data_IF_412922492165
#
_entry.id   IF_412922492165
#
_cell.length_a   1.000
_cell.length_b   1.000
_cell.length_c   1.000
_cell.angle_alpha   90.00
_cell.angle_beta   90.00
_cell.angle_gamma   90.00
#
_symmetry.space_group_name_H-M   'P 1'
#
loop_
_entity.id
_entity.type
_entity.pdbx_description
1 polymer ?
#
# COMPACT_ATOMS: atom_id res chain seq x y z
N UNK A 1 -21.76 -4.02 -2.26
CA UNK A 1 -22.81 -3.89 -3.95
C UNK A 1 -21.96 -4.43 -4.79
N UNK A 2 -20.83 -4.99 -4.76
CA UNK A 2 -20.25 -5.04 -5.77
C UNK A 2 -19.39 -6.88 -5.45
N UNK A 3 -19.37 -7.52 -6.52
CA UNK A 3 -18.62 -8.90 -6.15
C UNK A 3 -19.71 -9.84 -5.87
N UNK A 4 -19.05 -11.18 -6.31
CA UNK A 4 -20.03 -12.38 -5.32
C UNK A 4 -20.31 -12.08 -4.13
N UNK A 5 -21.48 -12.68 -3.55
CA UNK A 5 -21.87 -12.93 -1.80
C UNK A 5 -20.07 -13.75 -0.89
N UNK A 6 -19.88 -12.95 -0.38
CA UNK A 6 -19.05 -13.81 0.31
C UNK A 6 -19.42 -14.71 1.57
N UNK A 7 -19.09 -16.03 1.66
CA UNK A 7 -19.82 -17.31 1.89
C UNK A 7 -19.71 -16.85 3.79
N UNK A 8 -18.90 -16.23 4.29
CA UNK A 8 -18.88 -15.47 5.31
C UNK A 8 -19.13 -14.24 5.50
N UNK A 9 -19.73 -12.99 5.89
CA UNK A 9 -19.35 -11.56 6.59
C UNK A 9 -18.48 -11.46 7.01
N UNK A 10 -18.27 -9.95 7.02
CA UNK A 10 -16.63 -9.21 8.11
C UNK A 10 -16.83 -9.73 9.21
N UNK A 11 -16.23 -10.15 10.34
CA UNK A 11 -16.15 -10.06 11.33
C UNK A 11 -16.90 -9.37 12.16
N UNK A 12 -16.35 -7.66 11.88
CA UNK A 12 -17.06 -6.70 12.20
C UNK A 12 -18.15 -5.88 11.18
N UNK A 13 -19.50 -5.15 11.60
CA UNK A 13 -19.91 -3.79 11.10
C UNK A 13 -19.05 -3.07 10.79
N UNK A 14 -19.36 -2.12 9.32
CA UNK A 14 -18.26 -1.19 9.85
C UNK A 14 -18.57 -0.22 10.50
N UNK A 15 -17.18 0.45 10.25
CA UNK A 15 -17.30 1.57 11.30
C UNK A 15 -18.79 2.79 10.29
N UNK A 16 -18.56 4.52 11.67
CA UNK A 16 -19.53 4.91 10.99
C UNK A 16 -18.65 5.98 10.12
N UNK A 17 -19.60 6.54 9.30
CA UNK A 17 -18.38 7.39 7.88
C UNK A 17 -18.69 8.27 8.71
N UNK A 18 -17.43 9.14 8.32
CA UNK A 18 -17.07 10.60 8.84
C UNK A 18 -17.86 11.60 7.55
N UNK A 19 -17.60 12.42 8.03
CA UNK A 19 -18.35 13.92 7.22
C UNK A 19 -17.79 14.18 5.63
N UNK A 20 -16.76 13.93 5.27
CA UNK A 20 -16.37 13.54 4.14
C UNK A 20 -16.70 12.29 2.82
N UNK A 21 -16.92 11.16 4.43
CA UNK A 21 -17.90 10.23 3.55
C UNK A 21 -18.97 10.74 3.35
N UNK A 22 -19.89 11.02 4.12
CA UNK A 22 -21.30 11.13 3.81
C UNK A 22 -21.34 12.23 2.88
N UNK A 23 -20.08 13.14 2.51
CA UNK A 23 -20.34 14.34 1.39
C UNK A 23 -20.54 13.69 0.19
N UNK A 24 -19.65 12.36 0.31
CA UNK A 24 -19.34 11.96 -0.73
C UNK A 24 -20.63 10.96 -1.61
N UNK A 25 -21.11 10.11 -0.29
CA UNK A 25 -22.80 9.77 -0.70
C UNK A 25 -23.11 10.98 -1.27
N UNK A 26 -23.36 11.73 -0.44
CA UNK A 26 -24.60 12.75 -1.19
C UNK A 26 -24.47 13.16 -2.72
N UNK A 27 -23.02 13.57 -3.37
CA UNK A 27 -23.20 13.41 -4.25
C UNK A 27 -22.85 12.33 -5.38
N UNK A 28 -22.76 10.80 -4.73
CA UNK A 28 -22.40 10.10 -5.60
C UNK A 28 -24.10 9.47 -5.80
N UNK A 29 -25.38 9.33 -4.80
CA UNK A 29 -26.25 9.66 -4.91
C UNK A 29 -27.02 10.12 -6.00
N UNK A 30 -26.91 11.87 -6.25
CA UNK A 30 -27.62 12.21 -7.17
C UNK A 30 -26.99 12.17 -8.33
N UNK A 31 -25.74 11.39 -8.70
CA UNK A 31 -25.36 10.82 -10.06
C UNK A 31 -25.20 9.30 -10.01
N UNK A 32 -26.34 9.15 -9.38
CA UNK A 32 -26.55 7.21 -9.59
C UNK A 32 -25.43 6.34 -8.98
N UNK A 33 -24.55 6.76 -8.43
CA UNK A 33 -22.85 6.25 -8.15
C UNK A 33 -23.11 5.47 -7.16
N UNK A 34 -23.30 4.24 -6.77
CA UNK A 34 -23.19 3.52 -5.86
C UNK A 34 -22.05 3.30 -4.76
N UNK A 35 -22.64 3.72 -4.21
CA UNK A 35 -21.20 3.56 -2.88
C UNK A 35 -21.09 2.32 -1.87
N UNK A 36 -20.34 2.19 -1.21
CA UNK A 36 -20.13 1.40 0.07
C UNK A 36 -19.58 1.62 1.25
N UNK A 37 -19.53 1.63 2.41
CA UNK A 37 -18.49 1.54 3.66
C UNK A 37 -17.63 0.65 2.98
N UNK A 38 -16.33 1.19 3.78
CA UNK A 38 -15.15 0.47 3.31
C UNK A 38 -14.87 -0.36 4.27
N UNK A 39 -14.26 -1.64 4.34
CA UNK A 39 -13.87 -2.68 4.75
C UNK A 39 -12.31 -2.20 5.25
N UNK A 40 -12.06 -1.05 6.24
CA UNK A 40 -10.98 -1.11 6.87
C UNK A 40 -10.38 -2.14 8.07
N UNK A 41 -9.47 -1.97 8.26
CA UNK A 41 -8.33 -2.87 9.20
C UNK A 41 -8.62 -1.93 10.55
N UNK A 42 -9.58 -1.75 10.95
CA UNK A 42 -9.98 -1.39 12.42
C UNK A 42 -11.39 -2.00 12.78
N UNK A 43 -11.21 -1.65 14.09
CA UNK A 43 -12.08 -2.45 14.89
C UNK A 43 -13.44 -1.36 15.19
N UNK A 44 -14.80 -2.09 15.19
CA UNK A 44 -15.79 -1.08 15.14
C UNK A 44 -16.46 -1.35 16.32
N UNK A 45 -15.78 -2.54 17.48
CA UNK A 45 -15.94 -3.28 18.32
C UNK A 45 -15.14 -3.74 18.97
N UNK A 46 -15.19 -3.56 20.57
CA UNK A 46 -14.28 -4.86 20.51
C UNK A 46 -13.92 -6.08 20.59
N UNK A 47 -12.96 -6.26 20.08
CA UNK A 47 -12.74 -7.84 19.39
C UNK A 47 -11.63 -8.44 20.18
N UNK A 48 -11.76 -9.94 20.28
CA UNK A 48 -11.02 -11.19 20.51
C UNK A 48 -9.97 -11.06 19.53
N UNK A 49 -9.18 -11.16 20.05
CA UNK A 49 -7.94 -12.04 18.55
C UNK A 49 -6.91 -13.02 18.95
N UNK A 50 -7.09 -14.41 18.14
CA UNK A 50 -6.22 -15.28 19.31
C UNK A 50 -4.98 -14.85 19.12
N UNK A 51 -3.99 -15.38 20.21
CA UNK A 51 -2.57 -15.08 20.22
C UNK A 51 -2.34 -13.82 21.46
N UNK A 52 -3.65 -12.58 20.79
CA UNK A 52 -3.16 -11.38 21.29
C UNK A 52 -4.27 -11.19 22.66
N UNK A 53 -5.35 -11.73 22.56
CA UNK A 53 -6.31 -11.28 23.16
C UNK A 53 -7.58 -10.12 23.23
N UNK A 54 -8.00 -9.11 23.97
CA UNK A 54 -8.85 -8.47 23.93
C UNK A 54 -8.76 -7.12 23.12
N UNK A 55 -8.90 -6.41 21.66
CA UNK A 55 -8.94 -5.17 21.39
C UNK A 55 -9.62 -4.21 21.32
N UNK A 56 -8.99 -3.04 21.81
CA UNK A 56 -10.46 -2.36 22.01
C UNK A 56 -11.09 -1.22 20.88
N UNK A 57 -12.10 -0.50 20.83
CA UNK A 57 -12.79 -1.03 19.52
C UNK A 57 -12.14 0.93 19.04
N UNK A 58 -12.43 1.27 17.40
CA UNK A 58 -11.63 2.54 17.34
C UNK A 58 -12.65 3.74 17.82
N UNK A 59 -12.09 4.48 18.20
CA UNK A 59 -12.60 5.86 19.19
C UNK A 59 -12.91 7.30 17.68
N UNK A 60 -12.47 6.82 16.58
CA UNK A 60 -13.12 7.74 15.25
C UNK A 60 -11.87 9.10 15.55
N UNK A 61 -10.68 9.32 16.12
CA UNK A 61 -10.10 10.26 16.40
C UNK A 61 -9.39 10.61 15.02
N UNK A 62 -9.07 10.02 14.25
CA UNK A 62 -8.65 10.24 13.24
C UNK A 62 -7.12 10.07 12.74
N UNK A 63 -6.38 9.97 13.56
CA UNK A 63 -4.81 10.12 13.57
C UNK A 63 -4.60 9.06 12.40
N UNK A 64 -4.93 7.72 12.04
CA UNK A 64 -5.05 6.89 11.33
C UNK A 64 -3.37 6.64 10.60
N UNK A 65 -2.92 7.88 10.37
CA UNK A 65 -2.15 7.95 9.30
C UNK A 65 -0.85 8.20 9.62
N UNK A 66 -0.84 8.28 11.44
CA UNK A 66 0.02 9.33 12.26
C UNK A 66 0.51 8.05 13.42
N UNK A 67 -0.47 6.79 13.32
CA UNK A 67 -0.73 5.63 14.13
C UNK A 67 -2.25 5.89 15.23
N UNK A 68 -2.06 4.75 15.95
CA UNK A 68 -3.52 4.42 16.16
C UNK A 68 -2.82 4.41 18.02
N UNK A 69 -3.01 5.50 18.20
CA UNK A 69 -2.95 5.32 19.97
C UNK A 69 -3.64 4.70 21.13
N UNK A 70 -4.80 3.87 20.57
CA UNK A 70 -5.55 2.84 21.11
C UNK A 70 -5.54 1.37 20.74
N UNK A 71 -4.61 1.53 19.84
CA UNK A 71 -4.39 0.05 19.27
C UNK A 71 -5.54 -0.91 18.59
N UNK A 72 -6.33 -0.02 17.92
CA UNK A 72 -7.70 -0.57 17.21
C UNK A 72 -7.47 -0.68 15.70
N UNK A 73 -6.26 0.20 15.53
CA UNK A 73 -5.92 0.26 13.93
C UNK A 73 -5.01 -1.40 13.66
N UNK A 74 -5.45 -1.97 12.80
CA UNK A 74 -4.50 -3.43 12.96
C UNK A 74 -3.22 -3.36 12.52
N UNK A 75 -2.70 -2.82 12.88
CA UNK A 75 -1.02 -2.53 12.49
C UNK A 75 -0.18 -4.06 13.29
N UNK A 76 1.13 -3.98 12.73
CA UNK A 76 1.65 -5.25 12.86
C UNK A 76 2.17 -5.30 14.39
N UNK A 77 2.68 -4.44 14.70
CA UNK A 77 3.00 -4.13 16.19
C UNK A 77 1.80 -4.77 17.30
N UNK A 78 0.72 -4.39 17.04
CA UNK A 78 -0.41 -5.19 17.74
C UNK A 78 -0.78 -6.26 17.25
N UNK A 79 -0.65 -7.00 16.76
CA UNK A 79 -1.36 -8.59 15.67
C UNK A 79 0.12 -9.23 15.51
N UNK A 80 0.16 -9.14 14.70
CA UNK A 80 1.52 -10.64 13.72
C UNK A 80 2.86 -10.43 14.50
N UNK A 81 3.16 -9.48 15.24
CA UNK A 81 4.63 -9.29 15.61
C UNK A 81 4.35 -9.99 17.12
N UNK A 82 3.42 -9.30 17.94
CA UNK A 82 3.21 -10.16 19.63
C UNK A 82 3.29 -11.34 19.51
N UNK A 83 2.45 -11.95 18.46
CA UNK A 83 1.57 -13.28 18.23
C UNK A 83 3.12 -14.08 17.62
N UNK A 84 3.74 -13.52 16.63
CA UNK A 84 4.72 -14.25 16.66
C UNK A 84 6.06 -14.51 17.48
N UNK A 85 6.12 -13.11 18.33
CA UNK A 85 6.78 -13.44 19.32
C UNK A 85 6.83 -14.19 20.53
N UNK A 86 5.32 -14.78 21.09
CA UNK A 86 4.62 -15.79 22.24
C UNK A 86 5.14 -16.84 21.64
N UNK A 87 5.23 -17.19 19.85
CA UNK A 87 6.08 -18.54 19.50
C UNK A 87 6.93 -18.78 19.11
N UNK A 88 7.93 -17.52 19.75
CA UNK A 88 9.47 -17.57 19.67
C UNK A 88 10.21 -17.08 19.02
N UNK A 89 9.32 -16.35 18.23
CA UNK A 89 10.25 -15.78 17.09
C UNK A 89 11.37 -14.45 17.84
N UNK A 90 12.49 -14.18 17.13
CA UNK A 90 13.21 -13.18 17.79
C UNK A 90 12.80 -11.37 17.09
N UNK A 91 12.51 -10.79 17.49
CA UNK A 91 13.11 -9.28 16.49
C UNK A 91 14.38 -8.80 17.21
N UNK A 92 14.39 -7.93 16.21
CA UNK A 92 16.11 -7.65 16.53
C UNK A 92 15.66 -6.26 15.46
N UNK A 93 15.19 -5.05 16.45
CA UNK A 93 14.71 -3.70 15.44
C UNK A 93 16.95 -3.15 15.44
N UNK A 94 17.20 -1.88 14.41
CA UNK A 94 17.87 -1.32 13.94
C UNK A 94 19.23 -2.73 13.32
N UNK A 95 18.70 -3.67 12.84
CA UNK A 95 19.36 -4.36 11.93
C UNK A 95 19.79 -4.59 10.69
N UNK A 96 20.45 -3.82 10.32
CA UNK A 96 20.05 -3.20 8.48
C UNK A 96 21.13 -4.25 7.89
N UNK A 97 20.23 -5.14 6.88
CA UNK A 97 21.07 -6.01 6.54
C UNK A 97 21.77 -5.57 5.28
N UNK A 98 22.83 -6.39 4.76
CA UNK A 98 23.74 -5.51 4.46
C UNK A 98 24.14 -6.90 2.65
N UNK A 99 24.00 -8.06 3.58
CA UNK A 99 25.17 -9.26 2.94
C UNK A 99 24.39 -10.51 3.08
N UNK A 100 23.93 -11.19 2.14
CA UNK A 100 23.68 -12.34 1.87
C UNK A 100 24.35 -13.73 1.35
N UNK A 101 25.03 -14.31 2.45
CA UNK A 101 25.85 -15.48 1.81
C UNK A 101 25.36 -16.75 1.48
N UNK A 102 26.15 -17.44 0.63
CA UNK A 102 25.30 -18.52 -0.52
C UNK A 102 26.66 -19.58 -0.47
N UNK A 103 26.35 -21.25 -0.29
CA UNK A 103 27.40 -22.17 -0.31
C UNK A 103 27.46 -22.05 -1.96
N UNK A 104 27.94 -23.34 -2.71
CA UNK A 104 28.54 -23.36 -3.74
C UNK A 104 27.61 -23.83 -4.29
N UNK A 105 26.52 -24.50 -3.37
CA UNK A 105 25.09 -25.00 -4.90
C UNK A 105 24.41 -23.85 -4.60
N UNK A 106 24.75 -22.38 -4.22
CA UNK A 106 23.27 -21.18 -4.26
C UNK A 106 22.64 -21.35 -3.21
N UNK A 107 22.62 -22.00 -2.16
CA UNK A 107 21.37 -21.98 -0.99
C UNK A 107 22.26 -20.56 0.09
N UNK A 108 21.03 -20.20 0.47
CA UNK A 108 21.63 -18.85 1.51
C UNK A 108 22.13 -19.74 2.54
N UNK A 109 22.87 -19.03 3.40
CA UNK A 109 23.72 -19.33 4.31
C UNK A 109 23.59 -18.88 5.79
N UNK A 110 23.15 -17.43 5.10
CA UNK A 110 23.40 -16.40 6.60
C UNK A 110 23.01 -15.30 5.80
N UNK A 111 22.56 -14.39 6.59
CA UNK A 111 22.84 -12.67 6.22
C UNK A 111 23.53 -12.01 7.50
N UNK A 112 24.36 -11.07 6.59
CA UNK A 112 25.38 -10.42 7.44
C UNK A 112 24.49 -8.80 7.34
N UNK A 113 24.46 -8.46 8.77
CA UNK A 113 23.56 -6.79 9.14
C UNK A 113 24.49 -6.15 10.15
N UNK A 114 24.30 -4.88 10.18
CA UNK A 114 24.63 -3.80 10.88
C UNK A 114 23.59 -3.40 12.06
N UNK A 115 24.55 -3.32 13.44
CA UNK A 115 23.96 -3.08 14.45
C UNK A 115 24.37 -2.18 15.07
N UNK A 116 23.93 -0.33 15.33
CA UNK A 116 24.89 0.23 16.39
C UNK A 116 26.35 0.39 15.88
N UNK A 117 26.87 0.43 14.31
CA UNK A 117 27.80 0.15 13.71
C UNK A 117 29.02 -0.73 13.77
N UNK A 118 28.31 -2.04 14.04
CA UNK A 118 28.83 -3.56 14.56
C UNK A 118 28.18 -4.23 13.28
N UNK A 119 29.32 -5.17 12.85
CA UNK A 119 28.22 -6.41 11.37
C UNK A 119 28.08 -7.41 12.44
N UNK A 120 26.91 -8.22 12.17
CA UNK A 120 26.47 -9.56 12.91
C UNK A 120 26.34 -10.62 12.07
N UNK A 121 26.73 -11.46 12.24
CA UNK A 121 26.23 -12.64 11.02
C UNK A 121 25.65 -13.55 11.94
N UNK A 122 23.90 -13.99 10.79
CA UNK A 122 23.40 -14.94 11.42
C UNK A 122 23.08 -15.88 10.39
N UNK A 123 23.49 -16.91 11.02
CA UNK A 123 23.13 -18.53 9.73
C UNK A 123 21.55 -18.51 10.32
N UNK A 124 20.90 -18.64 8.95
CA UNK A 124 19.82 -18.98 8.57
C UNK A 124 19.83 -20.49 7.04
N UNK A 125 18.56 -21.34 7.50
CA UNK A 125 18.17 -22.26 6.75
C UNK A 125 17.41 -21.91 5.34
N UNK A 126 16.56 -20.95 5.27
CA UNK A 126 15.95 -20.48 4.57
C UNK A 126 15.32 -19.06 5.10
N UNK A 127 15.31 -18.21 4.14
CA UNK A 127 15.14 -16.22 3.86
C UNK A 127 13.98 -16.05 3.38
N UNK A 128 13.31 -14.78 4.01
CA UNK A 128 11.99 -14.64 3.88
C UNK A 128 12.43 -12.86 3.70
N UNK A 129 12.66 -12.47 2.38
CA UNK A 129 12.74 -11.27 1.86
C UNK A 129 11.50 -10.10 2.03
N UNK A 130 11.01 -9.61 3.02
CA UNK A 130 9.91 -8.23 3.41
C UNK A 130 10.52 -7.12 3.72
N UNK A 131 11.34 -6.47 2.29
CA UNK A 131 11.44 -5.21 1.97
C UNK A 131 10.67 -3.95 1.42
N UNK A 132 9.60 -4.84 0.89
CA UNK A 132 9.10 -3.89 0.09
C UNK A 132 9.49 -3.60 -0.98
N UNK A 133 8.33 -2.99 -2.15
CA UNK A 133 8.70 -2.78 -3.38
C UNK A 133 10.22 -1.84 -3.64
N UNK A 134 10.56 -1.47 -2.84
CA UNK A 134 12.00 -0.55 -2.99
C UNK A 134 13.36 -1.76 -2.35
N UNK A 135 13.67 -1.90 -1.45
CA UNK A 135 14.24 -2.56 -0.41
C UNK A 135 14.72 -4.19 -0.84
N UNK A 136 13.50 -4.47 -1.09
CA UNK A 136 13.87 -6.23 -1.36
C UNK A 136 14.45 -5.87 -2.93
N UNK A 137 14.08 -5.36 -3.87
CA UNK A 137 14.83 -5.24 -4.88
C UNK A 137 16.27 -4.86 -4.94
N UNK A 138 16.76 -3.89 -4.47
CA UNK A 138 18.35 -3.58 -3.86
C UNK A 138 19.05 -4.21 -3.49
N UNK A 139 18.38 -4.70 -2.18
CA UNK A 139 18.85 -5.90 -1.27
C UNK A 139 19.35 -7.69 -2.26
N UNK A 140 18.36 -7.69 -3.53
CA UNK A 140 18.35 -8.80 -4.30
C UNK A 140 19.61 -8.08 -5.33
N UNK A 141 19.74 -6.88 -6.14
CA UNK A 141 20.88 -6.40 -6.78
C UNK A 141 22.34 -6.56 -5.90
N UNK A 142 22.36 -5.80 -4.86
CA UNK A 142 23.43 -5.51 -3.79
C UNK A 142 24.08 -7.12 -3.98
N UNK A 143 23.15 -8.30 -3.77
CA UNK A 143 24.00 -9.19 -3.55
C UNK A 143 23.91 -10.29 -4.87
N UNK A 144 23.63 -9.94 -5.78
CA UNK A 144 23.52 -10.98 -7.39
C UNK A 144 22.96 -12.13 -6.88
N UNK A 145 21.45 -11.55 -6.73
CA UNK A 145 20.30 -13.10 -6.23
C UNK A 145 19.15 -12.81 -7.11
N UNK A 146 19.29 -13.77 -8.00
CA UNK A 146 17.48 -13.63 -8.28
C UNK A 146 17.42 -13.23 -9.89
N UNK A 147 18.90 -12.89 -10.28
CA UNK A 147 18.86 -11.95 -11.42
C UNK A 147 18.53 -13.11 -12.86
N UNK A 148 18.65 -14.08 -12.80
CA UNK A 148 18.29 -14.95 -14.23
C UNK A 148 17.36 -14.10 -14.69
N UNK A 149 16.31 -14.32 -14.94
CA UNK A 149 14.94 -13.14 -15.73
C UNK A 149 15.53 -12.08 -15.90
N UNK A 150 16.25 -11.49 -15.62
CA UNK A 150 16.57 -9.85 -15.40
C UNK A 150 14.90 -9.03 -14.67
N UNK A 151 14.40 -9.80 -14.29
CA UNK A 151 13.24 -9.24 -13.71
C UNK A 151 13.61 -8.01 -12.29
N UNK A 152 14.42 -8.70 -11.63
CA UNK A 152 14.67 -7.57 -10.57
C UNK A 152 14.98 -6.41 -10.55
N UNK A 153 14.23 -5.20 -10.00
CA UNK A 153 14.01 -3.69 -10.33
C UNK A 153 12.76 -3.36 -11.22
N UNK A 154 12.80 -4.34 -12.19
CA UNK A 154 11.69 -3.93 -13.41
C UNK A 154 10.13 -3.61 -13.35
N UNK A 155 9.36 -3.56 -14.12
CA UNK A 155 8.01 -3.77 -13.97
C UNK A 155 7.44 -2.66 -12.92
N UNK A 156 8.44 -1.81 -12.31
CA UNK A 156 7.68 -0.37 -11.26
C UNK A 156 6.43 -0.40 -11.34
N UNK A 157 5.46 -0.17 -10.66
CA UNK A 157 4.49 0.07 -10.71
C UNK A 157 4.03 0.84 -9.32
N UNK A 158 3.45 2.23 -9.20
CA UNK A 158 2.38 3.07 -8.58
C UNK A 158 1.12 3.15 -8.55
N UNK A 159 0.40 2.96 -7.46
CA UNK A 159 -1.09 3.83 -7.98
C UNK A 159 -1.37 4.71 -8.88
N UNK A 160 -2.13 4.91 -10.01
CA UNK A 160 -2.38 5.94 -10.48
C UNK A 160 -2.96 6.79 -9.39
N UNK A 161 -3.13 8.04 -9.05
CA UNK A 161 -3.90 8.53 -7.83
C UNK A 161 -3.44 9.95 -8.18
N UNK A 162 -5.06 10.86 -8.23
CA UNK A 162 -5.31 11.81 -8.20
C UNK A 162 -6.01 12.08 -6.68
N UNK A 163 -6.37 13.47 -6.08
CA UNK A 163 -6.99 13.75 -4.96
C UNK A 163 -8.07 14.98 -5.41
N UNK A 164 -9.07 14.89 -5.46
CA UNK A 164 -9.59 16.43 -5.84
C UNK A 164 -10.44 16.50 -4.19
N UNK A 165 -9.91 17.83 -3.86
CA UNK A 165 -10.53 18.58 -2.70
C UNK A 165 -11.79 19.48 -3.10
N UNK A 166 -12.58 19.67 -2.56
CA UNK A 166 -13.90 20.51 -2.10
C UNK A 166 -13.88 21.03 -1.30
N UNK A 167 -14.35 22.82 -0.86
CA UNK A 167 -14.59 23.51 0.07
C UNK A 167 -16.61 23.38 0.01
N UNK A 168 -16.48 23.63 1.36
CA UNK A 168 -18.30 23.04 1.70
C UNK A 168 -18.56 24.03 2.59
N UNK A 169 -19.76 24.62 2.61
CA UNK A 169 -20.29 25.27 3.77
C UNK A 169 -20.84 24.65 5.11
N UNK A 170 -20.89 23.49 5.08
CA UNK A 170 -20.90 22.62 6.17
C UNK A 170 -19.71 22.64 6.85
N UNK A 171 -19.67 22.04 8.37
CA UNK A 171 -18.22 22.06 9.13
C UNK A 171 -18.00 20.63 8.64
N UNK A 172 -17.17 19.76 8.02
CA UNK A 172 -16.93 18.82 7.75
C UNK A 172 -15.56 18.31 8.70
N UNK A 173 -14.59 18.79 9.38
CA UNK A 173 -13.75 18.31 10.19
C UNK A 173 -12.92 17.46 9.72
N UNK A 174 -11.67 17.31 8.57
CA UNK A 174 -11.37 16.54 7.83
C UNK A 174 -10.64 15.02 8.73
N UNK A 175 -10.13 15.59 9.23
CA UNK A 175 -9.74 15.17 10.52
C UNK A 175 -9.96 13.71 10.95
N UNK A 176 -11.40 14.32 11.17
CA UNK A 176 -12.34 13.43 12.55
C UNK A 176 -12.27 11.78 11.53
N UNK A 177 -12.59 10.49 12.09
CA UNK A 177 -12.87 9.00 12.39
C UNK A 177 -11.35 8.63 11.06
N UNK A 178 -12.20 7.69 10.42
CA UNK A 178 -11.27 6.49 9.53
C UNK A 178 -10.60 7.40 8.11
N UNK A 179 -9.97 7.47 7.61
CA UNK A 179 -9.41 8.36 6.53
C UNK A 179 -9.67 6.77 5.18
N UNK A 180 -10.64 7.32 4.62
CA UNK A 180 -10.98 5.84 3.40
C UNK A 180 -12.45 5.52 4.07
N UNK A 181 -13.57 6.28 4.49
CA UNK A 181 -14.14 5.36 5.18
C UNK A 181 -15.51 5.06 3.87
N UNK A 182 -15.69 5.67 3.02
CA UNK A 182 -16.31 5.03 1.88
C UNK A 182 -15.70 5.11 0.60
N UNK A 183 -16.28 3.74 -0.08
CA UNK A 183 -15.66 3.67 -1.75
C UNK A 183 -16.88 3.33 -2.59
N UNK A 184 -16.56 3.66 -4.07
CA UNK A 184 -16.96 3.17 -4.97
C UNK A 184 -15.96 2.24 -5.87
N UNK A 185 -16.72 0.84 -6.42
CA UNK A 185 -15.87 0.50 -7.33
C UNK A 185 -16.66 0.01 -8.35
N UNK A 186 -17.50 1.14 -8.88
CA UNK A 186 -18.50 1.11 -10.40
C UNK A 186 -17.51 1.34 -11.59
N UNK A 187 -16.02 2.07 -11.24
CA UNK A 187 -14.85 2.69 -12.03
C UNK A 187 -13.76 1.07 -12.09
N UNK A 188 -14.02 0.21 -11.13
CA UNK A 188 -13.26 -0.87 -11.57
C UNK A 188 -13.18 -1.06 -13.07
N UNK A 189 -14.19 -1.19 -13.77
CA UNK A 189 -14.50 -1.30 -15.49
C UNK A 189 -15.27 -0.48 -15.72
N UNK A 190 -15.06 1.24 -16.05
CA UNK A 190 -16.32 2.01 -16.07
C UNK A 190 -16.67 1.44 -17.90
N UNK A 191 -17.28 1.55 -18.17
CA UNK A 191 -18.15 1.66 -19.70
C UNK A 191 -17.68 2.30 -20.76
N UNK A 192 -17.31 3.77 -19.91
CA UNK A 192 -17.18 4.84 -20.60
C UNK A 192 -15.62 4.88 -21.14
N UNK A 193 -14.88 3.64 -20.69
CA UNK A 193 -13.33 3.93 -20.34
C UNK A 193 -12.49 3.65 -21.98
N UNK A 194 -11.52 4.48 -22.34
CA UNK A 194 -10.77 4.48 -23.00
C UNK A 194 -9.02 4.14 -22.80
N UNK A 195 -9.17 3.82 -21.90
CA UNK A 195 -7.77 2.52 -21.19
C UNK A 195 -8.34 1.44 -20.27
N UNK A 196 -7.33 0.59 -20.16
CA UNK A 196 -7.26 -0.47 -19.41
C UNK A 196 -7.06 -0.28 -17.96
N UNK A 197 -7.93 -1.20 -17.29
CA UNK A 197 -7.98 -1.30 -15.93
C UNK A 197 -9.10 -0.42 -15.38
N UNK A 198 -8.65 0.21 -14.40
CA UNK A 198 -9.79 0.87 -13.49
C UNK A 198 -9.08 1.43 -12.01
N UNK A 199 -10.26 2.17 -11.97
CA UNK A 199 -10.06 2.40 -10.08
C UNK A 199 -11.10 2.82 -8.89
N UNK A 200 -10.61 2.76 -8.16
CA UNK A 200 -11.08 2.31 -7.09
C UNK A 200 -11.53 3.97 -6.27
N UNK A 201 -12.78 4.59 -6.50
CA UNK A 201 -13.10 6.23 -5.80
C UNK A 201 -13.00 5.70 -4.50
N UNK A 202 -12.50 6.63 -3.37
CA UNK A 202 -12.48 6.72 -2.16
C UNK A 202 -12.60 7.72 -1.46
N UNK A 203 -13.27 8.06 -0.61
CA UNK A 203 -13.31 9.26 0.56
C UNK A 203 -12.26 9.21 1.08
N UNK A 204 -11.37 10.40 1.33
CA UNK A 204 -10.42 10.78 2.05
C UNK A 204 -10.67 11.95 3.18
N UNK A 205 -10.43 11.39 4.20
CA UNK A 205 -9.84 12.15 5.96
C UNK A 205 -8.53 12.52 5.66
N UNK A 206 -7.89 13.84 6.03
CA UNK A 206 -6.47 13.98 5.82
C UNK A 206 -6.08 15.11 7.34
N UNK A 207 -4.84 15.32 7.50
CA UNK A 207 -4.57 15.68 8.67
C UNK A 207 -3.88 17.18 8.44
N UNK A 208 -3.88 18.33 8.69
CA UNK A 208 -3.82 19.61 8.75
C UNK A 208 -2.37 19.65 8.01
N UNK A 209 -1.38 19.11 8.83
CA UNK A 209 -0.02 19.60 7.91
C UNK A 209 0.33 18.64 6.65
N UNK A 210 -0.37 17.60 5.86
CA UNK A 210 -0.29 16.88 5.05
C UNK A 210 -1.02 17.65 4.65
N UNK A 211 -2.87 18.03 4.28
CA UNK A 211 -2.94 18.66 3.45
C UNK A 211 -2.37 20.66 3.19
N UNK A 212 -1.83 21.03 4.51
CA UNK A 212 -0.76 22.06 4.29
C UNK A 212 0.02 22.24 3.10
N UNK A 213 0.74 20.73 3.15
CA UNK A 213 1.89 20.80 2.26
C UNK A 213 1.64 20.20 0.75
N UNK A 214 0.24 20.01 0.96
CA UNK A 214 -0.87 19.62 -0.90
C UNK A 214 -0.89 20.98 -0.84
N UNK A 215 -1.61 21.95 -0.71
CA UNK A 215 -2.26 22.84 -1.08
C UNK A 215 -0.75 24.44 -1.17
N UNK A 216 -0.06 23.78 -0.62
CA UNK A 216 1.38 24.55 -1.14
C UNK A 216 2.26 24.67 -2.39
N UNK A 217 1.85 23.13 -2.66
CA UNK A 217 2.12 22.71 -4.07
C UNK A 217 1.50 22.28 -5.01
N UNK A 218 0.30 22.01 -4.83
CA UNK A 218 -1.17 21.90 -5.81
C UNK A 218 -1.22 23.53 -6.13
N UNK A 219 -1.56 24.57 -5.50
CA UNK A 219 -2.02 25.57 -5.06
C UNK A 219 -0.91 26.80 -4.86
N UNK A 220 0.39 26.25 -4.91
CA UNK A 220 1.28 27.42 -4.90
C UNK A 220 0.86 28.52 -3.95
N UNK A 221 0.34 28.12 -2.52
CA UNK A 221 -0.08 29.00 -1.45
C UNK A 221 0.96 29.49 -0.61
N UNK A 222 0.99 30.38 -0.04
CA UNK A 222 2.36 30.38 1.08
C UNK A 222 1.98 31.99 1.60
N UNK A 223 2.09 32.26 3.06
CA UNK A 223 2.52 33.64 3.21
C UNK A 223 0.43 33.44 3.83
N UNK A 224 0.18 34.60 3.77
CA UNK A 224 -0.97 35.05 4.19
C UNK A 224 -2.13 34.57 3.44
N UNK A 225 -2.05 34.15 2.07
CA UNK A 225 -2.94 33.02 1.21
C UNK A 225 -3.20 31.65 1.55
N UNK A 226 -2.13 31.05 2.35
CA UNK A 226 -1.79 29.89 2.68
C UNK A 226 -2.89 29.98 4.39
N UNK A 227 -2.14 31.25 5.06
CA UNK A 227 -3.12 31.34 6.57
C UNK A 227 -4.36 31.12 6.30
N UNK A 228 -5.08 32.28 5.91
CA UNK A 228 -6.15 32.26 5.16
C UNK A 228 -7.06 31.19 4.67
N UNK A 229 -6.66 30.30 3.88
CA UNK A 229 -7.42 29.21 3.01
C UNK A 229 -7.17 28.16 4.01
N UNK A 230 -5.78 28.20 5.39
CA UNK A 230 -5.90 27.18 6.31
C UNK A 230 -7.33 27.46 7.32
N UNK A 231 -7.54 28.54 7.51
CA UNK A 231 -8.49 28.80 8.38
C UNK A 231 -9.60 27.97 8.08
N UNK A 232 -10.29 27.92 7.11
CA UNK A 232 -11.39 26.76 6.22
C UNK A 232 -11.00 25.56 5.69
N UNK A 233 -9.66 25.11 6.95
CA UNK A 233 -9.46 23.84 6.64
C UNK A 233 -10.57 23.08 7.31
N UNK A 234 -11.38 23.02 8.15
CA UNK A 234 -12.66 22.27 8.59
C UNK A 234 -13.71 22.08 7.72
N UNK A 235 -14.04 22.97 6.77
CA UNK A 235 -14.83 22.75 5.85
C UNK A 235 -14.44 21.90 4.42
N UNK A 236 -13.23 21.69 4.53
CA UNK A 236 -12.63 20.72 3.08
C UNK A 236 -12.84 18.50 3.35
N UNK A 237 -13.21 18.70 2.14
CA UNK A 237 -13.45 17.10 1.99
C UNK A 237 -12.67 16.66 0.54
N UNK A 238 -12.15 15.32 0.50
CA UNK A 238 -11.45 15.44 -0.64
C UNK A 238 -12.16 13.58 -1.02
N UNK A 239 -11.74 13.51 -2.16
CA UNK A 239 -12.20 11.96 -3.05
C UNK A 239 -10.74 11.77 -3.73
N UNK A 240 -10.44 10.28 -3.55
CA UNK A 240 -8.76 9.81 -4.02
C UNK A 240 -9.42 8.63 -4.72
N UNK A 241 -8.38 8.85 -5.49
CA UNK A 241 -8.09 7.65 -6.39
C UNK A 241 -7.16 6.11 -6.03
N UNK A 242 -7.34 4.61 -6.45
CA UNK A 242 -6.14 3.91 -6.63
C UNK A 242 -6.71 3.52 -7.69
N UNK A 243 -6.05 4.33 -9.06
CA UNK A 243 -6.10 3.44 -10.15
C UNK A 243 -4.83 2.41 -10.18
N UNK A 244 -5.43 1.42 -11.27
CA UNK A 244 -4.42 0.44 -11.63
C UNK A 244 -3.34 1.23 -12.83
N UNK A 245 -2.16 0.41 -12.30
CA UNK A 245 -1.00 1.01 -13.17
C UNK A 245 -0.15 -0.36 -13.39
N UNK A 246 -0.29 -0.18 -15.22
CA UNK A 246 0.80 -1.42 -15.52
C UNK A 246 1.94 -1.60 -16.15
N UNK A 247 2.13 -2.32 -15.96
CA UNK A 247 3.91 -3.04 -15.80
C UNK A 247 4.36 -2.48 -17.03
N UNK A 248 5.48 -1.70 -17.26
CA UNK A 248 6.46 -1.09 -18.22
C UNK A 248 7.46 -0.68 -18.19
N UNK A 249 8.19 -0.95 -19.09
CA UNK A 249 9.66 -1.36 -19.12
C UNK A 249 10.68 -0.21 -18.95
N UNK A 250 9.92 0.58 -19.22
CA UNK A 250 10.88 1.94 -19.04
C UNK A 250 10.70 2.42 -17.03
N UNK A 251 9.55 1.64 -16.45
CA UNK A 251 9.49 1.88 -15.03
C UNK A 251 10.30 0.25 -14.14
N UNK A 252 11.62 0.73 -14.18
CA UNK A 252 12.24 0.06 -12.91
C UNK A 252 12.99 0.86 -11.71
N UNK A 253 13.72 -0.22 -10.91
CA UNK A 253 14.88 0.32 -9.81
C UNK A 253 15.81 -0.45 -10.58
N UNK A 254 16.89 0.58 -10.58
CA UNK A 254 19.06 0.16 -10.64
C UNK A 254 19.26 0.73 -9.18
N UNK A 255 20.59 0.44 -9.08
CA UNK A 255 21.64 0.83 -7.78
C UNK A 255 21.93 2.18 -8.58
N UNK A 256 22.12 3.11 -7.48
CA UNK A 256 23.11 4.77 -7.63
C UNK A 256 24.41 4.52 -7.63
N UNK A 257 25.29 5.32 -8.65
CA UNK A 257 26.27 5.34 -7.88
C UNK A 257 26.20 6.30 -6.58
N UNK A 258 25.39 6.71 -6.19
CA UNK A 258 25.23 7.63 -5.31
C UNK A 258 25.12 6.71 -4.02
N UNK A 259 25.71 6.87 -3.21
CA UNK A 259 26.35 5.84 -1.71
C UNK A 259 25.29 6.51 -0.66
N UNK A 260 24.15 5.83 0.40
CA UNK A 260 24.12 6.32 1.39
C UNK A 260 25.01 6.00 2.48
N UNK A 261 24.47 6.32 4.12
CA UNK A 261 25.31 6.52 4.80
C UNK A 261 25.74 5.33 5.04
N UNK A 262 25.49 4.15 4.94
CA UNK A 262 26.93 2.84 5.35
C UNK A 262 27.74 2.63 3.93
N UNK A 263 27.60 3.83 3.01
CA UNK A 263 28.69 3.24 1.84
C UNK A 263 27.87 2.10 1.22
N UNK A 264 26.76 2.24 1.01
CA UNK A 264 25.65 1.14 -0.03
C UNK A 264 25.19 1.74 -0.67
N UNK A 265 25.18 1.52 -2.41
CA UNK A 265 24.34 1.92 -3.58
C UNK A 265 23.07 2.15 -2.78
N UNK A 266 22.22 3.69 -3.38
CA UNK A 266 20.89 4.03 -3.05
C UNK A 266 20.28 3.62 -4.25
N UNK A 267 19.02 3.47 -4.05
CA UNK A 267 17.68 2.36 -4.76
C UNK A 267 17.81 4.00 -5.45
N UNK A 268 18.12 4.05 -7.03
CA UNK A 268 17.62 4.91 -7.98
C UNK A 268 16.10 4.14 -8.62
N UNK A 269 15.18 4.94 -8.41
CA UNK A 269 13.35 4.99 -9.03
C UNK A 269 13.19 5.74 -10.42
N UNK A 270 13.27 5.07 -11.70
CA UNK A 270 12.50 5.59 -12.77
C UNK A 270 11.45 5.29 -12.99
N UNK A 271 10.02 6.76 -12.62
CA UNK A 271 8.86 6.04 -13.09
C UNK A 271 8.12 6.79 -14.01
N UNK A 272 7.51 6.94 -15.07
CA UNK A 272 6.72 7.86 -15.57
C UNK A 272 5.25 7.35 -16.09
N UNK A 273 4.73 8.05 -15.57
CA UNK A 273 3.36 7.57 -16.23
C UNK A 273 2.72 7.74 -17.37
N UNK A 274 2.03 6.31 -17.86
CA UNK A 274 2.36 6.27 -19.16
C UNK A 274 0.91 6.76 -19.54
N UNK A 275 0.35 6.81 -20.90
CA UNK A 275 -0.67 7.08 -21.80
C UNK A 275 -1.76 6.39 -21.12
N UNK A 276 -1.63 5.47 -20.58
CA UNK A 276 -3.17 4.82 -19.77
C UNK A 276 -3.13 5.57 -18.40
N UNK A 277 -2.04 5.96 -17.72
CA UNK A 277 -2.74 5.99 -16.88
C UNK A 277 -2.82 7.34 -16.42
N UNK A 278 -2.40 7.87 -17.82
CA UNK A 278 -3.09 9.50 -17.87
C UNK A 278 -4.21 9.62 -18.07
N UNK A 279 -4.92 8.91 -19.16
CA UNK A 279 -5.91 9.01 -19.64
C UNK A 279 -7.19 8.48 -18.02
N UNK A 280 -6.83 7.31 -17.75
CA UNK A 280 -7.52 6.96 -16.36
C UNK A 280 -7.31 7.96 -15.56
N UNK A 281 -6.60 8.69 -15.30
CA UNK A 281 -6.51 9.90 -14.36
C UNK A 281 -7.36 11.15 -14.63
N UNK A 282 -7.68 11.26 -16.05
CA UNK A 282 -8.31 12.45 -16.44
C UNK A 282 -9.93 12.14 -16.42
N UNK A 283 -10.29 10.59 -16.42
CA UNK A 283 -11.71 10.47 -16.42
C UNK A 283 -12.31 10.01 -15.05
N UNK A 284 -10.83 10.00 -14.10
CA UNK A 284 -11.23 9.91 -12.59
C UNK A 284 -11.52 11.54 -12.36
N UNK A 285 -10.92 12.16 -12.34
CA UNK A 285 -10.89 13.51 -12.26
C UNK A 285 -12.33 14.26 -12.19
N UNK A 286 -12.56 13.77 -13.46
CA UNK A 286 -13.98 14.76 -13.89
C UNK A 286 -15.32 13.84 -13.13
N UNK A 287 -15.20 12.43 -12.76
CA UNK A 287 -16.00 11.78 -12.21
C UNK A 287 -15.70 12.56 -10.98
N UNK A 288 -15.15 12.66 -10.13
CA UNK A 288 -15.15 13.57 -8.64
C UNK A 288 -15.15 14.74 -8.45
N UNK A 289 -15.15 15.28 -9.52
CA UNK A 289 -15.10 16.78 -9.93
C UNK A 289 -17.06 16.40 -9.50
N UNK A 290 -18.02 16.12 -11.08
CA UNK A 290 -19.18 15.85 -10.55
C UNK A 290 -19.76 15.27 -9.53
N UNK A 291 -18.72 14.15 -8.73
CA UNK A 291 -19.84 14.01 -7.24
C UNK A 291 -19.82 15.50 -6.70
N UNK A 292 -18.20 16.55 -6.24
CA UNK A 292 -18.06 17.62 -5.70
C UNK A 292 -19.06 18.74 -6.19
N UNK A 293 -19.79 18.72 -7.32
CA UNK A 293 -20.62 19.60 -7.89
C UNK A 293 -21.63 19.35 -7.30
N UNK A 294 -21.91 17.90 -7.15
CA UNK A 294 -24.16 17.52 -6.81
C UNK A 294 -23.74 17.65 -5.60
N UNK A 295 -22.37 17.75 -4.66
CA UNK A 295 -22.82 17.30 -3.37
C UNK A 295 -22.55 19.11 -2.87
N UNK A 296 -22.10 20.00 -3.42
CA UNK A 296 -22.34 21.53 -3.16
C UNK A 296 -21.32 22.18 -2.87
N UNK A 297 -19.54 21.53 -3.12
CA UNK A 297 -18.87 22.05 -3.25
C UNK A 297 -18.38 22.91 -3.83
N UNK A 298 -17.84 23.95 -3.77
CA UNK A 298 -17.34 25.03 -4.23
C UNK A 298 -15.46 24.72 -4.21
N UNK A 299 -14.62 26.12 -5.04
CA UNK A 299 -13.47 25.43 -4.35
C UNK A 299 -12.66 24.84 -4.56
N UNK A 300 -13.11 23.82 -6.72
CA UNK A 300 -12.61 22.37 -6.16
C UNK A 300 -11.21 22.32 -6.98
N UNK A 301 -10.25 22.13 -6.91
CA UNK A 301 -8.98 21.69 -7.28
C UNK A 301 -8.34 20.77 -6.98
N UNK A 302 -7.39 20.17 -7.64
CA UNK A 302 -6.79 18.69 -7.96
C UNK A 302 -5.76 18.88 -7.32
N UNK A 303 -4.93 17.34 -6.62
CA UNK A 303 -3.52 16.95 -6.49
C UNK A 303 -2.90 15.67 -6.79
N UNK A 304 -2.26 16.05 -7.91
CA UNK A 304 -1.82 14.44 -8.57
C UNK A 304 -0.83 13.67 -7.33
N UNK A 305 -1.41 12.52 -7.14
CA UNK A 305 -0.23 11.65 -5.98
C UNK A 305 -0.44 10.02 -6.19
N UNK A 306 0.51 10.04 -6.81
CA UNK A 306 1.47 8.44 -6.85
C UNK A 306 1.21 8.02 -5.27
N UNK A 307 0.81 6.26 -5.58
CA UNK A 307 0.54 6.03 -4.04
C UNK A 307 0.93 4.47 -4.36
N UNK A 308 1.70 3.95 -3.00
CA UNK A 308 2.07 2.36 -3.11
C UNK A 308 2.88 1.73 -4.29
N UNK A 309 4.31 2.01 -4.15
CA UNK A 309 5.02 0.84 -5.01
C UNK A 309 4.88 -0.34 -4.98
N UNK A 310 4.81 -0.63 -6.22
CA UNK A 310 4.62 -2.13 -6.52
C UNK A 310 5.79 -3.37 -7.40
N UNK A 311 5.33 -4.05 -7.57
CA UNK A 311 5.74 -5.13 -8.58
C UNK A 311 7.43 -5.18 -8.96
N UNK A 312 8.60 -4.84 -8.25
CA UNK A 312 10.23 -5.26 -8.80
C UNK A 312 10.69 -6.33 -8.52
N UNK A 313 9.93 -7.15 -7.70
CA UNK A 313 10.18 -8.60 -8.34
C UNK A 313 9.01 -9.75 -8.54
N UNK A 314 8.60 -9.22 -9.60
CA UNK A 314 7.47 -10.14 -9.66
C UNK A 314 7.21 -11.33 -9.53
N UNK A 315 5.99 -12.16 -9.40
CA UNK A 315 5.71 -13.14 -9.40
C UNK A 315 5.31 -13.76 -11.05
N UNK A 316 6.25 -14.87 -11.13
CA UNK A 316 5.22 -15.57 -12.49
C UNK A 316 4.80 -16.93 -12.55
N UNK A 317 4.93 -17.15 -13.65
CA UNK A 317 5.45 -19.02 -14.14
C UNK A 317 6.24 -19.49 -14.47
N UNK A 318 7.36 -18.96 -14.81
CA UNK A 318 8.59 -19.15 -15.21
C UNK A 318 9.63 -18.56 -14.77
N UNK A 319 10.89 -19.49 -14.09
CA UNK A 319 12.48 -18.41 -13.99
C UNK A 319 13.23 -17.22 -15.48
N UNK A 320 12.54 -17.55 -16.59
CA UNK A 320 12.78 -16.68 -18.05
C UNK A 320 12.05 -15.59 -17.42
N UNK A 321 10.66 -15.34 -16.90
CA UNK A 321 10.35 -13.86 -17.03
C UNK A 321 9.72 -13.85 -15.97
N UNK A 322 9.87 -14.23 -14.62
CA UNK A 322 9.60 -13.21 -12.81
C UNK A 322 11.12 -13.82 -11.97
N UNK A 323 10.86 -13.00 -11.16
CA UNK A 323 11.72 -13.33 -9.85
C UNK A 323 11.24 -14.75 -9.15
N UNK A 324 9.60 -14.59 -8.75
CA UNK A 324 9.23 -15.69 -7.89
C UNK A 324 7.65 -16.77 -8.31
N UNK A 325 7.99 -17.67 -8.09
CA UNK A 325 6.81 -18.81 -7.91
C UNK A 325 5.29 -18.02 -7.64
N UNK A 326 4.42 -19.04 -7.93
CA UNK A 326 3.17 -18.35 -7.26
C UNK A 326 2.77 -18.56 -5.94
N UNK A 327 4.14 -19.19 -4.97
CA UNK A 327 4.07 -19.12 -3.65
C UNK A 327 5.25 -18.36 -2.97
N UNK A 328 5.48 -17.53 -3.82
CA UNK A 328 6.77 -16.31 -3.31
C UNK A 328 8.17 -17.33 -2.94
N UNK A 329 8.09 -18.29 -3.44
CA UNK A 329 9.91 -19.02 -3.69
C UNK A 329 10.58 -18.64 -4.76
N UNK A 330 12.01 -18.10 -5.11
CA UNK A 330 12.18 -17.48 -6.25
C UNK A 330 12.86 -18.77 -6.75
N UNK A 331 12.64 -18.57 -7.89
CA UNK A 331 12.88 -19.81 -8.95
C UNK A 331 14.85 -19.69 -9.01
N UNK A 332 15.57 -19.13 -8.82
CA UNK A 332 16.70 -18.81 -8.91
C UNK A 332 17.46 -19.67 -7.61
N UNK A 333 17.26 -19.18 -6.46
CA UNK A 333 17.16 -19.46 -4.99
C UNK A 333 16.35 -20.16 -4.30
N UNK A 334 16.80 -21.61 -3.91
CA UNK A 334 15.86 -22.28 -3.38
C UNK A 334 15.16 -22.58 -2.60
N UNK A 335 15.76 -21.89 -1.53
CA UNK A 335 15.61 -21.73 0.10
C UNK A 335 15.47 -20.23 0.24
N UNK A 336 15.42 -19.27 -0.57
CA UNK A 336 14.88 -17.76 -0.62
C UNK A 336 13.40 -17.61 -1.22
N UNK A 337 12.45 -17.06 -0.27
CA UNK A 337 10.89 -16.02 -0.45
C UNK A 337 11.59 -14.82 -0.49
N UNK A 338 10.02 -14.49 -1.26
CA UNK A 338 9.68 -13.20 -0.78
C UNK A 338 8.54 -12.75 -0.65
N UNK A 339 8.11 -12.52 0.49
CA UNK A 339 6.63 -11.98 0.70
C UNK A 339 6.43 -10.53 1.39
N UNK A 340 6.17 -9.94 0.02
CA UNK A 340 5.88 -8.60 0.12
C UNK A 340 5.40 -7.85 -1.15
N UNK A 341 5.48 -6.83 -1.34
CA UNK A 341 4.15 -5.94 -2.54
C UNK A 341 5.65 -6.09 -3.61
N UNK A 342 6.56 -6.25 -3.56
CA UNK A 342 7.30 -6.35 -5.14
C UNK A 342 6.93 -7.57 -5.75
N UNK A 343 6.30 -8.60 -5.04
CA UNK A 343 5.83 -9.64 -6.09
C UNK A 343 4.69 -9.94 -6.93
N UNK A 344 3.93 -8.37 -6.61
CA UNK A 344 2.71 -8.26 -7.62
C UNK A 344 2.79 -8.28 -9.52
N UNK A 345 2.13 -8.82 -10.01
CA UNK A 345 2.18 -8.87 -11.07
C UNK A 345 1.60 -7.58 -11.89
N UNK A 346 0.44 -6.99 -11.34
CA UNK A 346 -0.23 -6.15 -11.59
C UNK A 346 -0.03 -5.67 -9.89
N UNK A 347 -0.50 -3.79 -10.79
CA UNK A 347 -1.16 -2.86 -9.17
C UNK A 347 -2.48 -2.86 -8.41
N UNK A 348 -2.80 -3.43 -9.24
CA UNK A 348 -4.04 -3.93 -9.01
C UNK A 348 -5.07 -2.05 -8.79
N UNK A 349 -6.66 -2.75 -8.78
CA UNK A 349 -7.67 -0.78 -8.94
C UNK A 349 -8.12 -1.24 -6.93
N UNK A 350 -6.98 -1.46 -6.02
CA UNK A 350 -7.98 -1.29 -4.82
C UNK A 350 -6.19 -1.13 -3.93
N UNK A 351 -6.49 -0.61 -2.41
CA UNK A 351 -5.40 -0.45 -1.45
C UNK A 351 -4.86 -2.14 -1.81
N UNK A 352 -3.36 -2.18 -1.57
CA UNK A 352 -2.76 -3.68 -1.28
C UNK A 352 -2.37 -4.02 -0.37
N UNK A 353 -2.37 -3.44 1.03
CA UNK A 353 -2.54 -4.20 2.28
C UNK A 353 -3.21 -5.55 2.48
N UNK A 354 -4.56 -5.18 2.05
CA UNK A 354 -4.97 -6.85 2.47
C UNK A 354 -4.81 -8.00 1.35
N UNK A 355 -4.19 -7.83 0.37
CA UNK A 355 -3.39 -8.63 -1.10
C UNK A 355 -1.81 -9.04 0.07
N UNK A 356 -1.24 -8.26 0.36
CA UNK A 356 -0.22 -8.51 0.73
C UNK A 356 -0.52 -9.77 2.05
N UNK A 357 -1.35 -9.26 2.70
CA UNK A 357 -1.30 -10.27 4.26
C UNK A 357 -1.76 -11.36 3.45
N UNK A 358 -2.59 -11.51 2.53
CA UNK A 358 -3.02 -12.27 2.05
C UNK A 358 -2.15 -13.64 1.26
N UNK A 359 -1.24 -12.87 0.89
CA UNK A 359 -0.08 -13.95 -0.31
C UNK A 359 0.83 -14.36 0.70
N UNK A 360 1.47 -13.37 2.16
CA UNK A 360 1.97 -13.58 2.84
C UNK A 360 1.32 -15.02 3.71
N UNK A 361 0.14 -15.25 4.14
CA UNK A 361 -0.37 -16.47 4.82
C UNK A 361 -0.08 -17.66 4.14
N UNK A 362 -0.18 -17.07 2.67
CA UNK A 362 -0.25 -18.32 1.17
C UNK A 362 1.01 -18.96 1.35
N UNK A 363 1.89 -17.88 1.45
CA UNK A 363 3.36 -18.48 1.05
C UNK A 363 3.98 -18.85 2.30
N UNK A 364 3.38 -18.48 3.63
CA UNK A 364 4.21 -19.58 4.87
C UNK A 364 3.19 -21.14 4.69
N UNK A 365 1.88 -21.20 4.72
CA UNK A 365 1.06 -22.11 4.57
C UNK A 365 1.98 -22.76 3.27
N UNK A 366 2.13 -22.66 2.18
CA UNK A 366 2.91 -23.58 0.98
C UNK A 366 4.43 -23.67 1.54
N UNK A 367 4.93 -22.45 2.12
CA UNK A 367 6.38 -23.30 2.69
C UNK A 367 6.40 -24.60 4.01
N UNK A 368 5.39 -24.16 4.70
CA UNK A 368 5.15 -25.40 5.71
C UNK A 368 4.82 -26.70 5.30
N UNK A 369 3.69 -27.10 4.19
CA UNK A 369 3.45 -27.81 3.14
C UNK A 369 4.60 -28.66 3.18
N UNK A 370 5.65 -27.69 2.10
CA UNK A 370 6.81 -28.09 1.46
C UNK A 370 8.32 -28.68 2.68
N UNK A 371 7.52 -28.23 4.00
CA UNK A 371 8.86 -28.58 4.83
C UNK A 371 8.65 -30.05 5.41
N UNK A 372 7.17 -29.99 5.46
CA UNK A 372 6.38 -31.55 6.17
C UNK A 372 6.86 -32.55 5.34
N UNK A 373 6.31 -32.10 4.09
CA UNK A 373 7.16 -33.46 2.75
C UNK A 373 8.28 -33.63 2.90
N UNK A 374 9.31 -32.66 3.20
CA UNK A 374 10.89 -33.17 3.17
C UNK A 374 11.30 -33.72 4.17
N UNK A 375 10.85 -33.73 5.62
CA UNK A 375 10.99 -34.83 6.87
C UNK A 375 10.08 -36.11 6.87
N UNK A 376 9.31 -35.98 5.96
CA UNK A 376 8.10 -37.41 5.97
C UNK A 376 8.79 -37.90 4.67
#
# INVERSE_FOLDING_TARGET
>A
PWGPARPKGYALPPLPLNSAAQLMVRGAEKLGIRTSPAANAALSAPYFQEGVGWRQACTNRGFCQAGCSNGAKSSMDVTYIPVAVKFGAEIRPDSFVTEIERNAQGLVTAVVYTQKGQQHRQPCRHLFLCGGAVETPRLLLLNNLGLTSGQVGHNLMAHTGIQVWGTFEDEVRPTKGIPGGLISQDTHRPDDADFVGGYLLQSIGVMPVTFASQAARGRKLWGQAMRDYMRQFNHIAGINILGDCLPHADNYLELSDELDARQLPKPRLHFTAQENEVRMTAHAEKKMRAIWEAAGATDIWSFDRYAHVIGTARMGLSGDDAVVDRDGRAFDVPNLYISDNSTFPSALSVNPALTIMALSLRTADKFLERERRRDA
#
